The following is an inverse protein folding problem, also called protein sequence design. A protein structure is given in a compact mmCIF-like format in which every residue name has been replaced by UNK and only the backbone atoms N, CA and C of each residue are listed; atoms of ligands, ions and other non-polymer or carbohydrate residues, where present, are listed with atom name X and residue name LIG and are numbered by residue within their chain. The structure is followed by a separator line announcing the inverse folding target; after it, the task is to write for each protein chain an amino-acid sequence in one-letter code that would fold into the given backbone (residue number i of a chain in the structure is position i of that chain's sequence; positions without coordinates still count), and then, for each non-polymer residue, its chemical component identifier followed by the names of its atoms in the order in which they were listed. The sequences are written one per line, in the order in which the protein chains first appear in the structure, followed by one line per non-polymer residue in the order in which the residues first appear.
data_IF_085808059250
#
_entry.id   IF_085808059250
#
_cell.length_a   1.000
_cell.length_b   1.000
_cell.length_c   1.000
_cell.angle_alpha   90.00
_cell.angle_beta   90.00
_cell.angle_gamma   90.00
#
_symmetry.space_group_name_H-M   'P 1'
#
loop_
_entity.id
_entity.type
_entity.pdbx_description
1 polymer ?
#
# COMPACT_ATOMS: atom_id res chain seq x y z
N UNK A 1 -13.73 -37.14 -6.25
CA UNK A 1 -13.54 -36.73 -5.02
C UNK A 1 -12.40 -36.00 -4.81
N UNK A 2 -12.81 -34.77 -4.59
CA UNK A 2 -11.12 -33.83 -4.73
C UNK A 2 -11.28 -33.49 -3.26
N UNK A 3 -9.89 -33.30 -2.58
CA UNK A 3 -9.42 -33.27 -1.20
C UNK A 3 -9.65 -32.08 -0.54
N UNK A 4 -10.72 -31.63 0.04
CA UNK A 4 -11.28 -30.20 0.81
C UNK A 4 -10.20 -29.13 1.66
N UNK A 5 -9.04 -29.92 1.50
CA UNK A 5 -7.86 -29.17 1.99
C UNK A 5 -6.64 -28.41 1.68
N UNK A 6 -7.09 -28.21 -0.03
CA UNK A 6 -6.06 -27.25 -0.91
C UNK A 6 -6.44 -26.29 -0.99
N UNK A 7 -6.53 -25.35 0.05
CA UNK A 7 -6.58 -23.40 0.04
C UNK A 7 -5.78 -22.97 -1.12
N UNK A 8 -5.82 -23.12 -2.19
CA UNK A 8 -5.04 -22.52 -3.14
C UNK A 8 -5.11 -20.76 -2.75
N UNK A 9 -3.35 -20.72 -1.59
CA UNK A 9 -3.46 -19.76 -1.51
C UNK A 9 -3.52 -18.94 -2.12
N UNK A 10 -3.85 -17.74 -2.47
CA UNK A 10 -3.66 -16.51 -2.68
C UNK A 10 -3.42 -16.12 -4.69
N UNK A 11 -4.40 -15.19 -5.18
CA UNK A 11 -4.11 -14.65 -6.72
C UNK A 11 -2.72 -14.34 -6.53
N UNK A 12 -2.00 -14.19 -7.82
CA UNK A 12 -0.40 -13.62 -7.88
C UNK A 12 -0.56 -12.56 -7.54
N UNK A 13 -0.11 -11.58 -6.81
CA UNK A 13 0.07 -9.66 -6.90
C UNK A 13 1.61 -9.75 -7.06
N UNK A 14 2.05 -9.17 -7.69
CA UNK A 14 2.91 -7.73 -7.91
C UNK A 14 3.08 -6.68 -7.25
N UNK A 15 3.54 -6.08 -6.28
CA UNK A 15 3.79 -4.81 -5.73
C UNK A 15 4.60 -3.63 -6.33
N UNK A 16 4.17 -2.83 -6.86
CA UNK A 16 5.20 -2.00 -7.68
C UNK A 16 5.22 -0.82 -6.81
N UNK A 17 6.70 -1.00 -6.21
CA UNK A 17 6.75 0.43 -5.49
C UNK A 17 7.60 1.84 -5.83
N UNK A 18 6.94 2.83 -6.21
CA UNK A 18 7.97 4.15 -6.58
C UNK A 18 8.24 4.62 -5.03
N UNK A 19 9.71 4.35 -5.79
CA UNK A 19 10.49 5.61 -3.82
C UNK A 19 10.40 7.21 -4.76
N UNK A 20 10.25 7.42 -3.57
CA UNK A 20 10.22 9.46 -4.18
C UNK A 20 11.64 9.68 -4.10
N UNK A 21 12.27 10.65 -4.53
CA UNK A 21 13.22 11.27 -4.71
C UNK A 21 12.99 12.42 -3.65
N UNK A 22 13.94 12.69 -2.99
CA UNK A 22 13.82 13.91 -2.32
C UNK A 22 15.13 15.39 -3.04
N UNK A 23 14.69 15.94 -3.11
CA UNK A 23 14.99 17.16 -3.94
C UNK A 23 16.43 17.67 -2.41
N UNK A 24 17.54 17.59 -2.28
CA UNK A 24 18.24 17.96 -1.38
C UNK A 24 19.02 19.41 -2.17
N UNK A 25 18.47 20.65 -1.23
CA UNK A 25 18.81 21.79 -1.60
C UNK A 25 20.46 21.93 -0.92
N UNK A 26 21.47 22.26 -1.80
CA UNK A 26 23.03 23.16 -1.20
C UNK A 26 22.53 24.67 -1.52
N UNK A 27 22.08 25.43 0.11
CA UNK A 27 22.65 26.23 0.25
C UNK A 27 24.10 26.61 -0.11
N UNK A 28 25.13 27.53 -0.16
CA UNK A 28 26.28 27.45 -0.46
C UNK A 28 26.82 28.80 0.50
N UNK A 29 27.62 28.64 1.55
CA UNK A 29 28.59 29.46 2.16
C UNK A 29 30.06 29.48 1.95
N UNK A 30 30.60 29.87 1.51
CA UNK A 30 32.02 30.11 1.31
C UNK A 30 32.73 29.77 2.70
N UNK A 31 34.10 29.92 2.82
CA UNK A 31 35.44 29.93 3.48
C UNK A 31 35.51 28.48 3.84
N UNK A 32 37.15 27.81 3.61
CA UNK A 32 37.05 26.82 3.93
C UNK A 32 37.93 26.47 5.07
N UNK A 33 37.62 25.74 5.89
CA UNK A 33 37.92 24.46 6.93
C UNK A 33 37.42 23.05 6.38
N UNK A 34 37.88 22.23 6.06
CA UNK A 34 37.51 20.94 5.52
C UNK A 34 37.70 20.07 6.98
N UNK A 35 36.83 20.07 8.05
CA UNK A 35 36.55 19.35 8.61
C UNK A 35 35.39 17.69 8.38
N UNK A 36 36.28 17.23 7.91
CA UNK A 36 34.77 15.56 7.75
C UNK A 36 34.08 15.39 8.29
N UNK A 37 32.95 15.92 8.97
CA UNK A 37 31.35 15.85 9.13
C UNK A 37 30.83 15.55 8.56
N UNK A 38 30.68 14.48 8.29
CA UNK A 38 29.89 13.35 7.76
C UNK A 38 28.29 14.04 8.03
N UNK A 39 27.81 14.42 7.89
CA UNK A 39 26.16 15.14 8.40
C UNK A 39 25.51 15.24 6.76
N UNK A 40 25.12 14.19 6.07
CA UNK A 40 24.00 14.37 5.20
C UNK A 40 22.27 14.20 6.06
N UNK A 41 21.74 15.34 6.27
CA UNK A 41 20.56 15.47 6.59
C UNK A 41 19.56 15.44 5.19
N UNK A 42 19.58 14.61 4.93
CA UNK A 42 18.12 14.61 4.31
C UNK A 42 16.40 13.94 5.34
N UNK A 43 16.70 14.85 5.94
CA UNK A 43 15.84 14.87 7.54
C UNK A 43 16.20 13.85 8.42
N UNK A 44 16.57 14.47 9.36
CA UNK A 44 17.51 13.90 10.64
C UNK A 44 16.37 13.01 11.29
N UNK A 45 15.99 11.90 11.36
CA UNK A 45 15.65 10.86 12.38
C UNK A 45 15.15 9.70 11.75
N UNK A 46 16.41 8.88 11.38
CA UNK A 46 16.26 7.22 11.84
C UNK A 46 16.20 6.27 10.17
N UNK A 47 17.54 6.47 9.35
CA UNK A 47 18.08 5.12 9.15
C UNK A 47 18.66 4.12 10.19
N UNK A 48 18.79 4.91 11.22
CA UNK A 48 19.36 4.15 12.76
C UNK A 48 18.47 3.04 12.97
N UNK A 49 16.99 3.16 13.43
CA UNK A 49 16.15 2.12 14.03
C UNK A 49 15.35 1.62 12.80
N UNK A 50 15.20 1.66 11.92
CA UNK A 50 14.95 0.79 11.00
C UNK A 50 16.21 -0.42 10.82
N UNK A 51 15.51 -1.72 11.61
CA UNK A 51 16.63 -2.04 11.47
C UNK A 51 17.25 -2.75 9.81
N UNK A 52 18.72 -2.81 9.60
CA UNK A 52 19.05 -3.07 8.43
C UNK A 52 18.37 -4.08 7.38
N UNK A 53 17.46 -5.12 7.94
CA UNK A 53 16.73 -6.11 7.81
C UNK A 53 15.67 -5.88 7.74
N UNK A 54 14.82 -4.80 7.04
CA UNK A 54 13.57 -4.08 6.53
C UNK A 54 13.52 -4.31 5.62
N UNK A 55 13.74 -5.80 4.53
CA UNK A 55 13.41 -6.25 3.10
C UNK A 55 12.29 -6.06 2.84
N UNK A 56 11.86 -4.83 2.72
CA UNK A 56 9.86 -4.33 2.24
C UNK A 56 9.57 -5.72 2.95
N UNK A 57 7.83 -5.43 2.55
CA UNK A 57 7.06 -6.64 2.76
C UNK A 57 6.94 -7.83 2.53
N UNK A 58 7.92 -8.79 2.73
CA UNK A 58 8.53 -10.10 3.10
C UNK A 58 7.13 -11.00 2.53
N UNK A 59 5.96 -10.43 2.62
CA UNK A 59 4.21 -11.47 2.23
C UNK A 59 4.27 -11.23 0.75
N UNK A 60 4.74 -9.71 -0.16
CA UNK A 60 4.30 -10.40 -1.24
C UNK A 60 4.99 -11.42 -1.98
N UNK A 61 4.69 -11.43 -3.15
CA UNK A 61 4.94 -12.82 -4.37
C UNK A 61 6.43 -12.08 -5.03
N UNK A 62 6.08 -10.80 -5.34
CA UNK A 62 7.46 -9.97 -5.78
C UNK A 62 6.92 -8.89 -5.27
N UNK A 63 7.97 -7.79 -5.16
CA UNK A 63 8.24 -6.21 -5.29
C UNK A 63 9.07 -6.04 -5.86
N UNK A 64 9.02 -4.92 -7.05
CA UNK A 64 9.89 -4.11 -7.89
C UNK A 64 9.72 -3.36 -7.85
N UNK A 65 11.03 -2.22 -7.34
CA UNK A 65 11.32 -1.15 -7.09
C UNK A 65 11.74 -0.30 -7.99
N UNK A 66 11.53 1.02 -8.01
CA UNK A 66 12.04 1.83 -9.42
C UNK A 66 12.34 3.27 -8.89
N UNK A 67 13.95 2.80 -8.84
CA UNK A 67 14.75 3.98 -8.12
C UNK A 67 16.14 4.13 -8.88
N UNK A 68 16.83 5.58 -8.89
CA UNK A 68 18.29 5.50 -9.11
C UNK A 68 19.35 6.00 -7.93
N UNK A 69 18.65 5.93 -6.79
CA UNK A 69 19.13 5.95 -5.69
C UNK A 69 19.62 5.36 -5.06
N UNK A 70 18.94 4.04 -4.82
CA UNK A 70 19.14 3.37 -3.53
C UNK A 70 19.52 1.94 -3.78
N UNK A 71 20.84 1.35 -3.90
CA UNK A 71 21.22 0.37 -4.62
C UNK A 71 20.74 -0.56 -3.61
N UNK A 72 20.52 -0.63 -2.12
CA UNK A 72 20.07 -1.50 -1.27
C UNK A 72 18.59 -2.05 -1.46
N UNK A 73 18.01 -1.65 -2.42
CA UNK A 73 16.25 -1.89 -2.92
C UNK A 73 16.42 -2.63 -4.22
N UNK A 74 17.37 -3.02 -4.78
CA UNK A 74 17.83 -3.95 -5.82
C UNK A 74 16.94 -3.14 -7.23
N UNK A 75 17.21 -2.00 -6.96
CA UNK A 75 15.80 -1.08 -7.92
C UNK A 75 16.15 -1.55 -9.62
N UNK A 76 15.31 -1.63 -10.25
CA UNK A 76 15.10 -1.94 -11.32
C UNK A 76 14.94 -0.27 -12.09
N UNK A 77 16.28 -0.30 -12.86
CA UNK A 77 16.44 1.96 -13.33
C UNK A 77 15.65 1.71 -14.48
N UNK A 78 14.99 2.49 -14.30
CA UNK A 78 14.11 3.24 -15.87
C UNK A 78 14.64 3.98 -16.65
N UNK A 79 14.85 4.24 -17.85
CA UNK A 79 15.56 5.50 -18.59
C UNK A 79 14.39 6.83 -18.13
N UNK A 80 13.96 6.97 -17.31
CA UNK A 80 13.00 8.55 -16.47
C UNK A 80 13.96 9.36 -16.09
N UNK A 81 13.38 10.53 -16.06
CA UNK A 81 13.91 11.81 -14.97
C UNK A 81 13.11 11.33 -13.63
N UNK A 82 14.37 11.90 -13.05
CA UNK A 82 13.85 11.71 -11.13
C UNK A 82 12.71 12.86 -10.42
N UNK A 83 11.99 12.54 -9.76
CA UNK A 83 11.25 13.44 -8.83
C UNK A 83 9.92 13.93 -8.83
N UNK A 84 9.21 14.27 -8.20
CA UNK A 84 8.01 14.01 -8.37
C UNK A 84 6.66 15.05 -9.10
N UNK A 85 7.36 15.72 -9.81
CA UNK A 85 6.80 16.37 -11.58
C UNK A 85 6.97 15.37 -12.34
N UNK A 86 7.51 13.91 -12.34
CA UNK A 86 7.83 13.07 -13.46
C UNK A 86 7.28 11.83 -13.02
N UNK A 87 6.11 11.56 -12.05
CA UNK A 87 5.90 10.32 -11.32
C UNK A 87 4.61 9.77 -12.77
N UNK A 88 4.54 10.58 -13.62
CA UNK A 88 3.40 10.01 -14.94
C UNK A 88 4.84 9.51 -15.76
N UNK A 89 5.80 10.15 -15.94
CA UNK A 89 6.50 9.30 -17.00
C UNK A 89 7.37 7.97 -16.13
N UNK A 90 7.43 8.05 -14.74
CA UNK A 90 7.12 6.91 -14.15
C UNK A 90 6.25 5.49 -14.68
N UNK A 91 5.43 6.04 -13.99
CA UNK A 91 4.47 5.09 -13.95
C UNK A 91 4.27 4.51 -15.81
N UNK A 92 3.59 5.27 -16.28
CA UNK A 92 3.65 4.90 -18.04
C UNK A 92 5.02 3.65 -17.97
N UNK A 93 6.58 4.09 -18.10
CA UNK A 93 7.40 3.13 -18.09
C UNK A 93 7.22 2.05 -17.17
N UNK A 94 6.99 2.30 -16.03
CA UNK A 94 6.78 0.92 -14.78
C UNK A 94 5.89 -0.22 -15.46
N UNK A 95 4.45 0.51 -15.57
CA UNK A 95 3.28 0.04 -16.63
C UNK A 95 3.88 -1.09 -17.16
N UNK A 96 4.66 -0.60 -18.19
CA UNK A 96 5.24 -1.16 -19.66
C UNK A 96 6.42 -1.94 -19.34
N UNK A 97 7.03 -1.74 -18.42
CA UNK A 97 8.20 -2.95 -18.21
C UNK A 97 7.48 -4.33 -17.49
N UNK A 98 6.45 -3.72 -16.37
CA UNK A 98 5.82 -4.74 -15.89
C UNK A 98 4.68 -5.88 -17.02
N UNK A 99 4.39 -5.39 -17.83
CA UNK A 99 3.27 -5.82 -19.10
C UNK A 99 4.77 -7.12 -20.01
N UNK A 100 5.52 -6.49 -20.17
CA UNK A 100 6.85 -6.97 -20.95
C UNK A 100 7.33 -7.77 -20.28
N UNK A 101 8.01 -8.03 -18.76
CA UNK A 101 8.65 -8.69 -17.69
C UNK A 101 7.96 -9.56 -16.93
N UNK A 102 6.92 -8.90 -16.60
CA UNK A 102 5.82 -9.98 -15.72
C UNK A 102 4.82 -10.27 -15.65
N UNK A 103 4.56 -10.53 -17.00
CA UNK A 103 2.91 -10.74 -17.69
C UNK A 103 2.02 -11.89 -16.83
N UNK A 104 2.94 -12.59 -16.04
CA UNK A 104 2.30 -13.78 -15.04
C UNK A 104 1.53 -13.68 -13.81
N UNK A 105 1.32 -12.16 -13.93
CA UNK A 105 0.72 -12.04 -12.22
C UNK A 105 -0.68 -11.59 -13.29
N UNK A 106 -1.85 -11.78 -12.10
CA UNK A 106 -2.86 -11.44 -12.30
C UNK A 106 -3.25 -9.99 -11.83
N UNK A 107 -2.19 -9.26 -10.57
CA UNK A 107 -2.70 -8.07 -10.13
C UNK A 107 -1.48 -7.35 -10.37
N UNK A 108 -1.26 -5.91 -9.93
CA UNK A 108 -0.11 -4.96 -10.47
C UNK A 108 -0.68 -4.03 -9.70
N UNK A 109 -0.42 -4.10 -8.57
CA UNK A 109 -0.31 -2.82 -7.35
C UNK A 109 0.45 -1.08 -7.45
N UNK A 110 0.27 -0.42 -7.79
CA UNK A 110 1.16 0.79 -7.58
C UNK A 110 1.37 1.45 -5.82
N UNK A 111 2.39 1.71 -5.04
CA UNK A 111 2.21 2.01 -4.39
C UNK A 111 3.04 3.36 -4.23
N UNK A 112 3.17 4.15 -3.04
CA UNK A 112 4.48 5.08 -2.94
C UNK A 112 5.41 4.41 -1.56
N UNK A 113 6.46 4.97 -1.56
CA UNK A 113 7.35 4.69 -0.24
C UNK A 113 7.17 5.16 1.19
N UNK A 114 5.74 5.87 1.47
CA UNK A 114 5.46 6.11 2.86
C UNK A 114 3.40 5.44 2.40
N UNK A 115 3.49 4.85 1.55
CA UNK A 115 2.30 3.51 1.45
C UNK A 115 1.95 2.53 2.43
N UNK A 116 1.73 2.02 3.15
CA UNK A 116 1.90 1.20 4.17
C UNK A 116 0.51 0.22 4.00
N UNK A 117 0.74 -1.19 3.76
CA UNK A 117 -0.25 -2.16 2.49
C UNK A 117 -0.54 -3.10 3.42
N UNK A 118 -1.80 -3.53 3.86
CA UNK A 118 -1.95 -4.68 4.35
C UNK A 118 -2.40 -5.71 3.66
N UNK A 119 -0.96 -6.99 2.85
CA UNK A 119 -1.29 -7.95 2.17
C UNK A 119 -2.52 -8.72 1.98
N UNK A 120 -2.53 -9.35 3.25
CA UNK A 120 -3.70 -10.52 3.38
C UNK A 120 -4.90 -9.84 3.31
N UNK A 121 -5.57 -8.81 3.56
CA UNK A 121 -6.57 -8.05 3.14
C UNK A 121 -6.46 -7.77 1.79
N UNK A 122 -6.00 -7.54 1.23
CA UNK A 122 -5.50 -7.30 -0.37
C UNK A 122 -5.95 -8.24 -1.06
N UNK A 123 -5.22 -9.45 -0.91
CA UNK A 123 -5.56 -10.80 -1.06
C UNK A 123 -6.91 -11.24 -0.80
N UNK A 124 -7.41 -10.84 0.29
CA UNK A 124 -9.03 -11.16 0.32
C UNK A 124 -9.77 -10.55 -0.21
N UNK A 125 -9.64 -9.21 -1.03
CA UNK A 125 -10.36 -8.58 -1.38
C UNK A 125 -10.51 -8.88 -2.85
N UNK A 126 -9.58 -9.52 -3.62
CA UNK A 126 -9.15 -9.25 -4.94
C UNK A 126 -9.46 -11.12 -5.07
N UNK A 127 -9.27 -12.01 -4.26
CA UNK A 127 -9.70 -13.47 -4.31
C UNK A 127 -10.63 -13.49 -5.09
N UNK A 128 -11.87 -12.71 -5.22
CA UNK A 128 -13.25 -13.45 -5.94
C UNK A 128 -13.42 -12.34 -7.17
N UNK A 129 -12.76 -11.76 -7.65
CA UNK A 129 -12.91 -11.06 -9.04
C UNK A 129 -12.59 -11.30 -10.13
N UNK A 130 -12.35 -10.76 -11.20
CA UNK A 130 -11.43 -11.39 -12.13
C UNK A 130 -10.34 -10.71 -12.89
N UNK A 131 -8.98 -11.28 -12.78
CA UNK A 131 -8.14 -10.45 -13.64
C UNK A 131 -8.51 -10.41 -15.03
N UNK A 132 -8.94 -10.90 -15.69
CA UNK A 132 -8.89 -10.59 -17.15
C UNK A 132 -10.43 -10.21 -17.31
N UNK A 133 -11.25 -9.43 -16.66
CA UNK A 133 -11.60 -8.07 -17.31
C UNK A 133 -10.83 -7.23 -16.40
N UNK A 134 -11.20 -5.98 -17.30
CA UNK A 134 -10.55 -4.68 -17.07
C UNK A 134 -10.61 -3.98 -15.98
N UNK A 135 -10.62 -3.84 -15.16
CA UNK A 135 -10.86 -3.34 -14.27
C UNK A 135 -9.31 -2.72 -13.32
N UNK A 136 -9.63 -1.79 -12.24
CA UNK A 136 -8.91 -1.15 -11.30
C UNK A 136 -9.41 -1.25 -9.93
N UNK A 137 -9.06 -0.88 -8.97
CA UNK A 137 -9.40 -0.46 -7.67
C UNK A 137 -8.26 0.09 -6.67
N UNK A 138 -8.46 0.85 -5.59
CA UNK A 138 -8.16 2.01 -4.90
C UNK A 138 -9.14 2.93 -4.11
N UNK A 139 -8.32 4.20 -3.96
CA UNK A 139 -8.36 5.40 -2.69
C UNK A 139 -9.81 5.96 -3.92
N UNK A 140 -11.07 5.80 -4.31
CA UNK A 140 -11.67 6.50 -5.22
C UNK A 140 -11.61 7.91 -5.29
N UNK A 141 -11.29 9.20 -6.02
CA UNK A 141 -11.99 10.30 -6.50
C UNK A 141 -12.53 10.83 -7.31
N UNK A 142 -13.42 11.85 -8.06
CA UNK A 142 -14.23 11.77 -8.90
C UNK A 142 -13.97 13.70 -9.51
N UNK A 143 -12.98 14.39 -9.19
CA UNK A 143 -12.62 15.72 -9.35
C UNK A 143 -12.32 15.71 -10.61
N UNK A 144 -11.41 15.01 -11.37
CA UNK A 144 -10.86 14.72 -13.06
C UNK A 144 -11.29 14.21 -13.64
N UNK A 145 -11.81 12.92 -13.66
CA UNK A 145 -12.11 11.75 -14.82
C UNK A 145 -13.59 11.06 -14.31
N UNK A 146 -14.57 11.24 -14.90
CA UNK A 146 -15.85 10.90 -15.56
C UNK A 146 -16.42 9.60 -14.38
N UNK A 147 -16.18 8.50 -14.94
CA UNK A 147 -16.02 7.56 -13.99
C UNK A 147 -15.08 7.64 -12.33
N UNK A 148 -14.42 8.51 -12.14
CA UNK A 148 -13.25 8.48 -11.21
C UNK A 148 -11.58 7.95 -11.49
N UNK A 149 -10.89 8.15 -10.63
CA UNK A 149 -9.68 7.60 -10.62
C UNK A 149 -9.00 7.53 -9.49
N UNK A 150 -8.01 6.30 -9.16
CA UNK A 150 -7.76 6.32 -7.61
C UNK A 150 -6.45 6.74 -6.93
N UNK A 151 -6.57 7.30 -5.91
CA UNK A 151 -5.50 8.32 -5.53
C UNK A 151 -4.20 7.88 -5.67
N UNK A 152 -3.28 8.38 -5.80
CA UNK A 152 -1.86 7.28 -6.48
C UNK A 152 -1.02 7.23 -4.64
N UNK A 153 -1.05 8.41 -3.83
CA UNK A 153 -0.52 8.13 -2.36
C UNK A 153 -1.26 7.04 -1.41
N UNK A 154 -2.68 6.35 -2.02
CA UNK A 154 -3.75 6.00 -1.17
C UNK A 154 -3.27 4.21 -1.66
N UNK A 155 -2.42 4.55 -2.83
CA UNK A 155 -2.04 3.01 -3.70
C UNK A 155 -3.67 2.57 -4.43
N UNK A 156 -3.27 1.94 -5.82
CA UNK A 156 -4.14 1.46 -6.64
C UNK A 156 -3.36 -0.10 -6.87
N UNK A 157 -4.71 -0.96 -7.59
CA UNK A 157 -4.28 -2.30 -7.70
C UNK A 157 -4.88 -2.55 -9.47
N UNK A 158 -4.10 -2.86 -10.30
CA UNK A 158 -4.87 -3.21 -11.76
C UNK A 158 -4.75 -4.74 -11.89
N UNK A 159 -6.08 -4.97 -12.73
CA UNK A 159 -6.37 -6.12 -12.81
C UNK A 159 -5.36 -6.38 -14.31
N UNK A 160 -4.66 -7.56 -14.75
CA UNK A 160 -3.71 -8.09 -16.11
C UNK A 160 -4.64 -7.47 -17.41
N UNK A 161 -5.77 -7.52 -17.21
CA UNK A 161 -5.98 -6.92 -18.32
C UNK A 161 -6.20 -5.12 -17.99
N UNK A 162 -6.46 -4.71 -17.51
CA UNK A 162 -6.09 -3.38 -17.35
C UNK A 162 -4.86 -3.11 -17.63
N UNK A 163 -3.66 -3.46 -17.46
CA UNK A 163 -2.11 -3.18 -17.42
C UNK A 163 -2.28 -3.59 -19.52
N UNK A 164 -3.00 -4.12 -19.64
CA UNK A 164 -2.32 -4.80 -21.08
C UNK A 164 -3.12 -3.56 -21.97
N UNK A 165 -4.35 -3.22 -21.60
CA UNK A 165 -5.47 -2.46 -22.38
C UNK A 165 -4.77 -1.00 -22.29
N UNK A 166 -4.12 -0.80 -20.96
CA UNK A 166 -2.97 0.53 -21.12
C UNK A 166 -1.83 0.88 -21.79
N UNK A 167 -0.99 -0.59 -21.70
CA UNK A 167 -0.03 -0.79 -22.42
C UNK A 167 0.01 -0.63 -24.02
N UNK A 168 -1.03 -1.18 -24.55
CA UNK A 168 -1.40 -1.82 -25.83
C UNK A 168 -2.24 -0.79 -27.11
N UNK A 169 -3.37 -0.18 -26.34
CA UNK A 169 -4.53 0.77 -26.20
C UNK A 169 -3.89 2.24 -26.11
N UNK A 170 -3.85 1.93 -24.62
CA UNK A 170 -4.09 3.61 -23.81
C UNK A 170 -2.74 4.74 -24.37
N UNK A 171 -1.80 3.88 -24.08
CA UNK A 171 -0.58 4.42 -24.88
C UNK A 171 -0.40 5.08 -26.49
N UNK A 172 -1.22 4.09 -27.28
CA UNK A 172 -1.14 4.42 -28.45
C UNK A 172 -2.40 5.18 -28.65
N UNK A 173 -2.75 5.81 -28.29
CA UNK A 173 -3.86 7.41 -28.04
C UNK A 173 -3.14 8.69 -28.71
N UNK A 174 -3.49 8.86 -29.61
CA UNK A 174 -2.97 10.83 -30.20
C UNK A 174 -3.74 11.42 -29.44
N UNK A 175 -4.85 11.38 -29.02
CA UNK A 175 -5.67 12.15 -28.40
C UNK A 175 -5.46 12.64 -27.20
N UNK A 176 -4.74 13.80 -26.84
CA UNK A 176 -3.73 13.79 -25.19
C UNK A 176 -5.06 14.20 -24.42
N UNK A 177 -6.31 14.67 -24.78
CA UNK A 177 -6.75 14.82 -24.25
C UNK A 177 -7.66 13.70 -22.84
N UNK A 178 -7.61 12.85 -23.56
CA UNK A 178 -7.63 11.31 -23.54
C UNK A 178 -6.63 10.51 -22.96
N UNK A 179 -5.43 10.62 -23.32
CA UNK A 179 -4.55 10.01 -22.63
C UNK A 179 -2.56 10.80 -22.71
N UNK A 180 -2.61 11.84 -21.93
CA UNK A 180 -1.48 12.36 -22.29
C UNK A 180 -0.04 11.69 -22.06
N UNK A 181 -0.01 11.25 -23.34
CA UNK A 181 1.23 10.85 -23.48
C UNK A 181 2.51 10.91 -23.72
N UNK A 182 2.31 12.11 -24.66
CA UNK A 182 3.65 13.09 -25.44
C UNK A 182 4.26 13.68 -24.08
N UNK A 183 3.41 13.73 -23.05
CA UNK A 183 4.21 14.63 -21.50
C UNK A 183 4.90 13.37 -20.69
N UNK A 184 6.22 13.80 -20.26
CA UNK A 184 6.55 13.26 -18.97
C UNK A 184 5.97 13.95 -17.79
N UNK A 185 5.14 14.59 -17.75
CA UNK A 185 4.54 15.54 -16.57
C UNK A 185 3.71 15.46 -16.07
N UNK A 186 2.83 15.50 -14.71
CA UNK A 186 1.53 16.00 -14.78
C UNK A 186 1.22 15.03 -13.75
N UNK A 187 0.03 15.15 -12.64
CA UNK A 187 -0.68 14.31 -11.84
C UNK A 187 -1.00 12.70 -12.24
N UNK A 188 -0.05 11.50 -12.05
CA UNK A 188 0.45 10.42 -12.17
C UNK A 188 -1.13 9.50 -12.25
N UNK A 189 -1.80 9.78 -11.03
CA UNK A 189 -3.16 9.33 -10.53
C UNK A 189 -4.65 9.73 -11.53
N UNK A 190 -4.32 10.95 -11.74
CA UNK A 190 -5.59 11.71 -12.47
C UNK A 190 -5.16 11.30 -14.21
N UNK A 191 -3.87 11.19 -14.75
CA UNK A 191 -3.31 10.79 -15.90
C UNK A 191 -3.74 9.30 -15.98
N UNK A 192 -3.24 8.39 -15.30
CA UNK A 192 -3.95 6.82 -15.35
C UNK A 192 -4.72 7.33 -15.47
N UNK A 193 -6.00 7.72 -14.38
CA UNK A 193 -7.71 7.65 -14.83
C UNK A 193 -7.79 7.83 -15.98
N UNK A 194 -7.92 8.99 -16.93
CA UNK A 194 -8.12 9.30 -18.47
C UNK A 194 -7.65 8.15 -19.12
N UNK A 195 -6.57 8.50 -19.05
CA UNK A 195 -6.04 7.17 -19.62
C UNK A 195 -6.70 5.25 -19.97
N UNK A 196 -6.98 5.12 -18.77
CA UNK A 196 -7.65 3.88 -18.22
C UNK A 196 -9.64 3.81 -18.70
N UNK A 197 -9.93 5.72 -18.38
CA UNK A 197 -11.38 5.68 -18.79
C UNK A 197 -11.11 5.41 -20.82
N UNK A 198 -10.48 6.29 -21.35
CA UNK A 198 -10.39 5.91 -22.54
C UNK A 198 -10.44 4.77 -23.40
N UNK A 199 -9.89 3.68 -22.66
CA UNK A 199 -9.66 2.61 -23.27
C UNK A 199 -11.29 1.73 -22.82
N UNK A 200 -11.65 1.74 -21.85
CA UNK A 200 -12.70 0.79 -21.43
C UNK A 200 -12.76 0.20 -20.09
N UNK A 201 -11.50 0.95 -19.61
CA UNK A 201 -11.12 0.05 -17.82
C UNK A 201 -11.76 0.39 -16.72
N UNK A 202 -12.48 0.15 -16.45
CA UNK A 202 -13.30 0.54 -15.07
C UNK A 202 -12.92 0.49 -13.50
N UNK A 203 -13.13 1.72 -13.03
CA UNK A 203 -13.28 2.31 -11.93
C UNK A 203 -13.94 1.61 -11.09
N UNK A 204 -13.72 0.35 -10.67
CA UNK A 204 -14.22 -0.43 -9.69
C UNK A 204 -14.45 0.27 -8.10
N UNK A 205 -15.01 -0.13 -7.57
CA UNK A 205 -15.79 0.26 -5.92
C UNK A 205 -14.67 -1.02 -4.99
N UNK A 206 -13.79 0.15 -4.11
CA UNK A 206 -13.36 -0.81 -2.80
C UNK A 206 -14.14 -0.88 -1.61
N UNK A 207 -15.46 0.17 -1.71
CA UNK A 207 -15.94 -0.13 -0.71
C UNK A 207 -16.36 -1.30 0.04
N UNK A 208 -16.51 -1.39 1.35
CA UNK A 208 -16.84 -3.06 2.05
C UNK A 208 -18.63 -3.18 1.76
N UNK A 209 -18.81 -4.57 2.27
CA UNK A 209 -20.71 -4.29 2.43
C UNK A 209 -21.42 -3.49 3.13
N UNK A 210 -20.81 -3.05 4.06
CA UNK A 210 -21.17 -1.47 5.16
C UNK A 210 -20.64 -0.19 4.25
N UNK A 211 -20.25 -0.48 2.98
CA UNK A 211 -19.88 0.97 2.18
C UNK A 211 -18.34 1.69 3.29
N UNK A 212 -18.09 1.10 3.74
CA UNK A 212 -16.38 1.21 4.52
C UNK A 212 -15.51 1.05 3.72
N UNK A 213 -14.07 2.06 3.59
CA UNK A 213 -13.40 2.73 2.77
C UNK A 213 -12.41 0.99 3.28
N UNK A 214 -11.60 0.86 2.03
CA UNK A 214 -10.70 0.01 2.27
C UNK A 214 -9.20 0.35 2.03
N UNK A 215 -9.19 1.44 0.99
CA UNK A 215 -7.76 2.47 0.81
C UNK A 215 -8.24 3.30 1.12
N UNK A 216 -6.69 3.93 1.65
CA UNK A 216 -6.73 5.56 2.32
C UNK A 216 -5.61 6.62 2.23
N UNK A 217 -6.20 7.07 1.32
CA UNK A 217 -5.15 8.59 0.34
C UNK A 217 -4.42 9.31 1.92
N UNK A 218 -4.88 8.79 3.48
CA UNK A 218 -4.03 9.68 4.07
C UNK A 218 -3.91 8.73 5.47
N UNK A 219 -2.48 9.39 6.50
CA UNK A 219 -2.34 9.09 7.58
C UNK A 219 -3.42 8.14 8.01
N UNK A 220 -2.45 7.08 8.98
CA UNK A 220 -3.70 6.23 9.70
C UNK A 220 -4.19 6.82 10.86
N UNK A 221 -3.14 8.27 11.49
CA UNK A 221 -3.77 9.08 12.09
C UNK A 221 -5.49 9.87 11.83
N UNK A 222 -5.43 10.08 10.52
CA UNK A 222 -6.89 10.47 10.07
C UNK A 222 -7.90 9.30 10.40
N UNK A 223 -8.03 8.38 11.15
CA UNK A 223 -9.07 7.73 11.72
C UNK A 223 -9.72 8.48 13.22
N UNK A 224 -8.50 9.10 13.69
CA UNK A 224 -8.70 10.18 15.07
C UNK A 224 -9.85 11.39 14.65
N UNK A 225 -9.46 11.78 13.51
CA UNK A 225 -10.20 13.53 12.93
C UNK A 225 -11.33 13.20 12.13
N UNK A 226 -11.10 12.47 11.05
CA UNK A 226 -11.90 12.64 10.23
C UNK A 226 -13.27 11.50 9.80
N UNK A 227 -13.31 10.23 10.41
CA UNK A 227 -13.94 9.64 10.96
C UNK A 227 -15.04 9.33 11.74
N UNK A 228 -15.99 8.78 11.66
CA UNK A 228 -16.78 8.64 13.13
C UNK A 228 -15.80 7.74 14.32
N UNK A 229 -14.91 8.46 15.61
CA UNK A 229 -14.44 7.54 16.34
C UNK A 229 -14.52 5.93 16.18
N UNK A 230 -13.71 5.36 16.22
CA UNK A 230 -13.81 3.65 16.78
C UNK A 230 -14.04 3.08 16.02
N UNK A 231 -14.71 1.51 16.42
CA UNK A 231 -14.73 0.61 15.45
C UNK A 231 -15.69 0.65 13.98
N UNK A 232 -16.77 1.63 13.94
CA UNK A 232 -17.23 2.81 12.79
C UNK A 232 -16.72 2.97 11.81
N UNK A 233 -15.27 3.58 12.23
CA UNK A 233 -14.37 4.40 10.77
C UNK A 233 -14.03 4.20 9.29
N UNK A 234 -14.30 2.71 9.51
CA UNK A 234 -13.58 2.00 8.58
C UNK A 234 -13.83 0.56 8.09
N UNK A 235 -13.62 0.24 6.95
CA UNK A 235 -13.83 -1.53 7.34
C UNK A 235 -12.89 -2.11 7.87
N UNK A 236 -13.03 -3.24 8.08
CA UNK A 236 -12.55 -4.22 9.16
C UNK A 236 -11.11 -5.22 8.39
N UNK A 237 -11.75 -4.88 6.62
CA UNK A 237 -10.53 -5.45 5.83
C UNK A 237 -10.16 -4.24 5.42
N UNK A 238 -9.49 -3.16 5.90
CA UNK A 238 -8.87 -2.22 5.37
C UNK A 238 -7.05 -2.74 4.90
N UNK A 239 -7.13 -2.35 3.73
CA UNK A 239 -6.10 -2.63 3.02
C UNK A 239 -4.50 -1.53 2.86
N UNK A 240 -4.58 -0.12 2.79
CA UNK A 240 -3.48 0.82 2.55
C UNK A 240 -3.96 2.08 3.30
N UNK A 241 -2.73 2.74 4.26
CA UNK A 241 -2.61 4.10 4.51
C UNK A 241 -1.95 4.68 3.28
N UNK A 242 -1.35 6.06 3.41
CA UNK A 242 -0.50 7.03 2.78
C UNK A 242 0.11 7.96 3.86
N UNK A 243 1.44 8.26 3.49
CA UNK A 243 1.90 9.40 4.43
C UNK A 243 1.95 8.56 6.04
N UNK A 244 2.27 7.52 5.70
CA UNK A 244 2.80 6.67 6.76
C UNK A 244 4.42 6.94 7.09
N UNK A 245 4.88 7.38 7.90
CA UNK A 245 6.44 7.29 8.26
C UNK A 245 7.02 6.65 8.84
N UNK A 246 8.10 6.38 8.18
CA UNK A 246 8.98 4.82 8.90
C UNK A 246 8.89 4.20 10.17
N UNK A 247 9.04 5.38 10.83
CA UNK A 247 8.36 4.76 12.39
C UNK A 247 6.94 4.11 12.77
N UNK A 248 6.05 4.90 11.77
CA UNK A 248 4.62 4.72 11.78
C UNK A 248 4.40 2.84 11.60
N UNK A 249 5.66 2.89 10.20
CA UNK A 249 5.56 1.60 9.12
C UNK A 249 5.74 0.65 10.07
N UNK A 250 7.03 0.49 10.91
CA UNK A 250 7.17 -0.10 11.95
C UNK A 250 6.24 -0.79 13.04
N UNK A 251 5.63 0.58 13.53
CA UNK A 251 4.42 0.52 14.85
C UNK A 251 3.29 -0.33 14.10
N UNK A 252 3.19 -0.21 12.39
CA UNK A 252 1.74 -0.92 12.15
C UNK A 252 2.27 -2.52 11.70
N UNK A 253 3.67 -2.74 11.55
CA UNK A 253 4.71 -4.02 11.19
C UNK A 253 4.14 -5.05 12.45
N UNK A 254 4.88 -4.23 13.54
CA UNK A 254 5.01 -4.88 14.90
C UNK A 254 3.29 -5.14 15.57
N UNK A 255 2.78 -4.09 15.39
CA UNK A 255 1.36 -4.70 15.94
C UNK A 255 0.71 -5.28 15.31
N UNK A 256 0.81 -5.63 14.09
CA UNK A 256 -0.07 -6.82 13.31
C UNK A 256 0.51 -8.00 12.98
N UNK A 257 1.92 -8.11 12.94
CA UNK A 257 2.73 -9.10 12.46
C UNK A 257 3.56 -9.80 13.59
N UNK A 258 4.09 -8.83 15.11
CA UNK A 258 5.35 -9.30 15.36
C UNK A 258 4.91 -10.00 17.08
N UNK A 259 3.79 -9.07 17.30
CA UNK A 259 3.02 -9.37 18.40
C UNK A 259 2.66 -10.32 18.41
N UNK A 260 2.32 -11.44 19.75
CA UNK A 260 1.62 -12.73 19.79
C UNK A 260 1.28 -12.31 21.49
N UNK A 261 -0.14 -11.70 21.14
CA UNK A 261 -0.92 -11.98 22.38
C UNK A 261 -1.48 -12.90 22.76
N UNK A 262 -1.39 -13.67 24.08
CA UNK A 262 -1.91 -14.86 24.36
C UNK A 262 -3.41 -14.71 24.48
N UNK A 263 -3.81 -15.12 23.81
CA UNK A 263 -5.63 -14.97 23.84
C UNK A 263 -5.98 -16.12 25.00
N UNK A 264 -5.72 -16.30 25.84
CA UNK A 264 -5.73 -17.56 26.84
C UNK A 264 -6.08 -17.24 27.97
N UNK A 265 -5.11 -16.08 28.05
CA UNK A 265 -4.86 -15.20 29.68
C UNK A 265 -5.60 -13.99 29.24
N UNK A 266 -6.46 -13.91 28.22
CA UNK A 266 -7.13 -12.08 28.65
C UNK A 266 -8.76 -12.63 29.30
N UNK A 267 -8.59 -11.58 30.13
CA UNK A 267 -9.41 -11.51 31.32
C UNK A 267 -10.85 -12.13 30.55
N UNK A 268 -11.91 -12.86 31.21
CA UNK A 268 -13.33 -13.18 30.77
C UNK A 268 -14.17 -12.75 29.92
N UNK A 269 -14.08 -11.12 30.00
CA UNK A 269 -14.60 -10.27 29.44
C UNK A 269 -14.34 -9.83 28.35
N UNK A 270 -13.25 -9.75 27.59
CA UNK A 270 -12.73 -9.07 26.74
C UNK A 270 -12.97 -10.45 25.56
N UNK A 271 -13.69 -11.32 26.20
CA UNK A 271 -14.20 -12.67 24.83
C UNK A 271 -15.42 -12.42 24.10
N UNK A 272 -15.74 -10.52 23.27
CA UNK A 272 -16.72 -10.29 22.37
C UNK A 272 -16.68 -10.60 21.01
N UNK A 273 -16.56 -12.08 20.78
CA UNK A 273 -16.76 -12.90 19.89
C UNK A 273 -17.59 -14.41 19.91
N UNK A 274 -19.09 -14.06 20.23
CA UNK A 274 -19.49 -15.52 20.38
C UNK A 274 -19.96 -16.02 18.76
N UNK A 275 -19.41 -16.85 18.75
CA UNK A 275 -19.08 -18.25 18.11
C UNK A 275 -19.62 -19.28 19.40
N UNK A 276 -20.98 -19.93 20.08
CA UNK A 276 -20.78 -21.10 21.17
C UNK A 276 -19.66 -21.72 21.31
N UNK A 277 -18.91 -21.73 21.53
CA UNK A 277 -18.32 -23.27 21.86
C UNK A 277 -19.10 -23.83 22.85
N UNK A 278 -18.82 -25.20 22.70
CA UNK A 278 -19.54 -25.87 23.68
C UNK A 278 -19.30 -26.00 25.42
N UNK A 279 -20.14 -26.32 25.90
CA UNK A 279 -19.67 -26.18 27.65
C UNK A 279 -18.32 -26.98 28.14
N UNK A 280 -17.70 -26.35 28.42
CA UNK A 280 -16.43 -26.93 29.33
C UNK A 280 -16.57 -28.01 30.18
N UNK A 281 -16.10 -28.81 30.53
CA UNK A 281 -16.29 -29.78 31.58
C UNK A 281 -16.33 -30.10 33.22
N UNK A 282 -17.06 -30.21 33.67
CA UNK A 282 -17.35 -29.37 35.29
C UNK A 282 -16.27 -29.50 36.47
N UNK A 283 -15.09 -29.56 35.60
CA UNK A 283 -13.86 -30.36 37.32
C UNK A 283 -12.51 -30.06 37.02
N UNK A 284 -12.16 -27.93 37.06
CA UNK A 284 -11.46 -26.97 37.13
C UNK A 284 -12.07 -25.92 37.93
N UNK A 285 -11.16 -26.26 39.36
CA UNK A 285 -11.19 -25.06 39.93
C UNK A 285 -10.82 -23.46 39.31
N UNK A 286 -11.34 -22.29 39.95
CA UNK A 286 -10.94 -21.29 39.38
C UNK A 286 -9.46 -20.41 39.81
N UNK A 287 -8.87 -19.67 38.67
CA UNK A 287 -7.47 -18.94 39.05
C UNK A 287 -7.73 -18.45 40.20
N UNK A 288 -6.64 -17.61 40.74
CA UNK A 288 -6.63 -16.68 41.92
C UNK A 288 -6.24 -15.44 40.68
N UNK A 289 -6.89 -14.61 41.43
CA UNK A 289 -6.75 -13.19 41.02
C UNK A 289 -5.37 -12.31 40.78
N UNK A 290 -5.22 -11.89 39.34
CA UNK A 290 -3.33 -11.32 39.35
C UNK A 290 -3.94 -9.84 40.41
N UNK A 291 -2.40 -9.22 41.09
CA UNK A 291 -2.23 -7.95 42.02
C UNK A 291 -2.60 -7.02 40.65
N UNK A 292 -3.00 -5.51 41.18
CA UNK A 292 -3.42 -4.36 41.09
C UNK A 292 -1.95 -3.60 40.97
N UNK A 293 -1.72 -3.40 39.66
CA UNK A 293 -0.61 -2.01 39.01
C UNK A 293 -1.34 -0.68 39.38
N UNK A 294 -0.99 -0.04 39.99
CA UNK A 294 -1.54 1.23 40.25
C UNK A 294 -0.30 2.29 39.17
N UNK A 295 -0.90 3.03 38.39
CA UNK A 295 0.03 3.81 37.77
C UNK A 295 0.32 4.84 38.32
N UNK A 296 1.32 5.63 39.19
CA UNK A 296 1.64 6.75 39.40
C UNK A 296 1.53 7.55 38.24
N UNK A 297 0.97 8.70 38.12
CA UNK A 297 1.82 9.78 36.92
C UNK A 297 2.33 10.73 37.58
N UNK A 298 3.46 11.27 37.12
CA UNK A 298 4.59 12.11 36.94
C UNK A 298 4.39 12.80 36.26
#
# INVERSE_FOLDING_TARGET
MDDPTSVRMGRRVVVLACVRTVLTFTLGFGLGVVIHLFVNLSTNLSHSNVPRNYKGNRRLEEQVNYTKQDEALQPEVLDVPEGYGYLWAKTKAALTHLYHHHPHYQWYMKADDDTFVIVENLRYFLRDLDPDLPLYYGAKFKMHVKQGYMSGGGGYVLSREAVKKFVTEALQLTDQAKCPTNTSRGSEDVQLGLCLESVGVAAGDSLDRAGKSRFFSNSPLSLFYHQPLGPDCCSRHLISFHDVSPRMMWTLEALLYRLHIHRDLQPPHLNTSTSPAPPPDSSTPPPRAPPAIFSLRT
#
